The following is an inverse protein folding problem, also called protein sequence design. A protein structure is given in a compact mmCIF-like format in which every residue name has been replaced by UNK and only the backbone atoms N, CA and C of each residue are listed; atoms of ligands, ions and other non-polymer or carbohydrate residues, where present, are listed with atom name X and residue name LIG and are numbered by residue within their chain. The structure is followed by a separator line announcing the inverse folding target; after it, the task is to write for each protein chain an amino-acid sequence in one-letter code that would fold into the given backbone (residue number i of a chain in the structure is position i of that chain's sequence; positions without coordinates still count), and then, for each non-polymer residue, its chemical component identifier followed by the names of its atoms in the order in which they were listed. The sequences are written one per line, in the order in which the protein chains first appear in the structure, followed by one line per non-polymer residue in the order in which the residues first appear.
data_IF_738327135643
#
_entry.id   IF_738327135643
#
_cell.length_a   1.000
_cell.length_b   1.000
_cell.length_c   1.000
_cell.angle_alpha   90.00
_cell.angle_beta   90.00
_cell.angle_gamma   90.00
#
_symmetry.space_group_name_H-M   'P 1'
#
loop_
_entity.id
_entity.type
_entity.pdbx_description
1 polymer ?
#
# COMPACT_ATOMS: atom_id res chain seq x y z
N UNK A 1 55.91 19.49 -45.08
CA UNK A 1 55.53 17.80 -44.96
C UNK A 1 55.88 17.54 -43.07
N UNK A 2 57.23 17.91 -42.64
CA UNK A 2 57.57 17.85 -41.52
C UNK A 2 56.50 18.44 -40.20
N UNK A 3 55.91 19.65 -40.87
CA UNK A 3 55.31 20.32 -39.35
C UNK A 3 53.47 19.72 -39.21
N UNK A 4 53.59 19.27 -40.36
CA UNK A 4 51.84 18.51 -40.29
C UNK A 4 51.82 17.23 -39.48
N UNK A 5 53.56 16.43 -39.40
CA UNK A 5 53.75 15.37 -38.79
C UNK A 5 53.64 15.17 -37.30
N UNK A 6 54.39 16.37 -36.88
CA UNK A 6 54.49 17.28 -35.59
C UNK A 6 52.84 17.35 -34.79
N UNK A 7 52.18 18.29 -35.80
CA UNK A 7 50.61 18.55 -35.63
C UNK A 7 49.82 17.34 -34.96
N UNK A 8 49.91 16.22 -35.89
CA UNK A 8 49.29 15.15 -36.02
C UNK A 8 49.55 14.37 -34.48
N UNK A 9 51.04 14.14 -34.44
CA UNK A 9 51.59 13.64 -33.05
C UNK A 9 50.92 14.49 -31.96
N UNK A 10 50.63 15.60 -32.20
CA UNK A 10 50.58 16.33 -30.78
C UNK A 10 49.10 16.32 -30.59
N UNK A 11 48.41 15.81 -31.56
CA UNK A 11 46.81 16.10 -31.58
C UNK A 11 46.69 14.36 -31.12
N UNK A 12 47.02 13.46 -31.81
CA UNK A 12 47.16 12.32 -31.22
C UNK A 12 47.34 12.09 -29.51
N UNK A 13 48.50 12.99 -29.12
CA UNK A 13 48.44 12.81 -27.62
C UNK A 13 47.70 13.36 -27.17
N UNK A 14 46.81 14.66 -27.66
CA UNK A 14 45.98 14.86 -26.63
C UNK A 14 44.46 14.46 -26.24
N UNK A 15 44.44 13.62 -27.30
CA UNK A 15 43.04 12.72 -27.95
C UNK A 15 43.54 11.89 -26.57
N UNK A 16 44.59 11.26 -26.66
CA UNK A 16 44.75 9.96 -25.52
C UNK A 16 44.74 10.62 -24.44
N UNK A 17 45.80 11.48 -23.73
CA UNK A 17 45.61 12.39 -22.80
C UNK A 17 43.83 12.83 -22.13
N UNK A 18 43.68 13.02 -22.96
CA UNK A 18 41.55 13.30 -22.51
C UNK A 18 40.60 11.88 -22.51
N UNK A 19 41.02 10.63 -23.09
CA UNK A 19 40.43 9.67 -22.74
C UNK A 19 41.13 9.12 -21.78
N UNK A 20 42.47 9.39 -21.46
CA UNK A 20 42.56 8.98 -19.87
C UNK A 20 42.18 9.62 -19.38
N UNK A 21 42.03 11.11 -18.97
CA UNK A 21 41.20 11.61 -18.03
C UNK A 21 39.76 11.03 -17.87
N UNK A 22 38.98 11.11 -18.95
CA UNK A 22 37.49 10.98 -18.93
C UNK A 22 37.85 9.27 -18.22
N UNK A 23 38.46 8.52 -18.54
CA UNK A 23 38.39 7.00 -18.15
C UNK A 23 38.54 7.16 -16.71
N UNK A 24 39.61 8.05 -16.19
CA UNK A 24 40.13 8.05 -14.83
C UNK A 24 38.76 8.34 -13.49
N UNK A 25 38.27 9.69 -14.13
CA UNK A 25 37.17 10.32 -13.67
C UNK A 25 35.49 9.21 -13.74
N UNK A 26 35.82 8.46 -14.61
CA UNK A 26 34.78 7.23 -14.54
C UNK A 26 34.69 6.40 -13.86
N UNK A 27 35.88 5.97 -13.53
CA UNK A 27 36.42 5.20 -12.31
C UNK A 27 35.90 5.55 -11.25
N UNK A 28 36.31 6.85 -10.91
CA UNK A 28 35.86 7.29 -9.85
C UNK A 28 34.60 7.68 -9.24
N UNK A 29 33.88 7.48 -10.42
CA UNK A 29 32.13 7.82 -9.78
C UNK A 29 31.56 6.03 -9.10
N UNK A 30 31.11 6.97 -7.87
CA UNK A 30 30.08 6.21 -7.52
C UNK A 30 29.38 5.19 -8.01
N UNK A 31 29.30 3.74 -7.69
CA UNK A 31 27.86 3.19 -8.72
C UNK A 31 26.63 4.14 -8.85
N UNK A 32 25.99 4.16 -9.78
CA UNK A 32 24.97 5.01 -10.11
C UNK A 32 23.68 4.13 -8.76
N UNK A 33 23.39 5.11 -8.06
CA UNK A 33 22.47 4.84 -6.96
C UNK A 33 21.03 4.06 -7.76
N UNK A 34 20.80 3.20 -7.05
CA UNK A 34 19.39 2.69 -7.71
C UNK A 34 18.14 3.71 -8.19
N UNK A 35 17.39 3.48 -9.94
CA UNK A 35 16.66 3.80 -10.47
C UNK A 35 15.50 4.63 -9.57
N UNK A 36 14.99 3.71 -8.36
CA UNK A 36 14.08 4.14 -7.53
C UNK A 36 14.10 5.72 -6.93
N UNK A 37 15.32 6.48 -6.93
CA UNK A 37 14.85 7.64 -6.19
C UNK A 37 14.99 8.78 -7.32
N UNK A 38 15.20 8.43 -8.37
CA UNK A 38 14.98 9.35 -9.34
C UNK A 38 13.58 10.62 -9.19
N UNK A 39 13.03 11.25 -8.12
CA UNK A 39 11.98 12.31 -8.27
C UNK A 39 13.25 13.40 -9.26
N UNK A 40 12.49 13.88 -10.29
CA UNK A 40 12.61 14.53 -11.37
C UNK A 40 13.89 16.13 -11.13
N UNK A 41 14.85 15.82 -11.07
CA UNK A 41 16.08 17.11 -10.96
C UNK A 41 16.04 17.60 -9.51
N UNK A 42 15.94 16.66 -8.74
CA UNK A 42 16.02 17.70 -7.17
C UNK A 42 17.30 16.66 -6.25
N UNK A 43 18.48 17.37 -6.19
CA UNK A 43 19.79 17.18 -5.83
C UNK A 43 19.91 17.13 -4.43
N UNK A 44 18.89 16.34 -3.42
CA UNK A 44 18.95 15.91 -1.90
C UNK A 44 20.28 16.08 -1.41
N UNK A 45 20.29 17.02 -0.87
CA UNK A 45 21.66 17.17 0.22
C UNK A 45 21.81 15.97 0.95
N UNK A 46 22.93 15.69 1.54
CA UNK A 46 22.92 13.95 2.43
C UNK A 46 21.96 14.00 3.58
N UNK A 47 21.78 14.90 4.26
CA UNK A 47 20.76 15.07 5.38
C UNK A 47 19.25 15.04 5.27
N UNK A 48 19.17 15.71 3.80
CA UNK A 48 17.64 15.37 2.71
C UNK A 48 17.06 13.64 2.75
N UNK A 49 18.33 13.18 2.03
CA UNK A 49 18.14 11.81 1.82
C UNK A 49 17.87 10.74 3.08
N UNK A 50 18.17 11.24 4.18
CA UNK A 50 18.53 10.78 5.60
C UNK A 50 16.88 10.89 5.70
N UNK A 51 16.03 12.29 5.53
CA UNK A 51 14.51 12.18 5.69
C UNK A 51 13.72 11.18 4.54
N UNK A 52 13.81 11.65 3.59
CA UNK A 52 13.70 11.10 2.49
C UNK A 52 13.46 9.49 2.81
N UNK A 53 14.47 8.85 3.61
CA UNK A 53 14.73 7.26 4.11
C UNK A 53 13.88 7.25 4.85
N UNK A 54 13.82 7.70 6.23
CA UNK A 54 12.89 7.88 7.18
C UNK A 54 11.59 7.62 6.92
N UNK A 55 11.00 8.59 5.86
CA UNK A 55 9.43 8.74 5.28
C UNK A 55 8.99 8.06 4.29
N UNK A 56 10.40 7.36 3.57
CA UNK A 56 9.99 5.77 3.06
C UNK A 56 9.87 4.32 3.66
N UNK A 57 10.47 4.35 5.10
CA UNK A 57 10.58 3.49 6.08
C UNK A 57 9.45 3.58 6.57
N UNK A 58 8.68 4.53 6.69
CA UNK A 58 7.27 5.07 7.86
C UNK A 58 6.30 5.07 7.28
N UNK A 59 6.37 5.34 5.79
CA UNK A 59 5.49 4.64 4.39
C UNK A 59 5.20 3.66 4.16
N UNK A 60 6.13 2.63 3.92
CA UNK A 60 6.44 0.89 4.18
C UNK A 60 5.99 0.44 5.75
N UNK A 61 6.08 1.02 6.24
CA UNK A 61 5.73 0.55 7.99
C UNK A 61 4.16 0.80 7.81
N UNK A 62 3.20 1.80 7.64
CA UNK A 62 2.04 2.63 7.48
C UNK A 62 1.58 1.47 6.01
N UNK A 63 2.09 0.97 5.19
CA UNK A 63 1.54 0.85 4.25
C UNK A 63 0.95 -1.12 4.45
N UNK A 64 1.87 -1.18 5.65
CA UNK A 64 1.74 -2.89 6.49
C UNK A 64 0.55 -2.51 7.25
N UNK A 65 0.79 -1.39 7.65
CA UNK A 65 -0.47 -1.14 8.71
C UNK A 65 -2.05 -1.18 8.35
N UNK A 66 -2.27 -0.30 7.22
CA UNK A 66 -3.28 0.30 6.84
C UNK A 66 -3.83 -0.64 5.99
N UNK A 67 -4.83 -1.30 5.90
CA UNK A 67 -5.54 -2.33 5.09
C UNK A 67 -5.98 -1.63 3.82
N UNK A 68 -5.69 -2.01 2.56
CA UNK A 68 -5.78 -1.06 1.24
C UNK A 68 -7.24 0.05 1.08
N UNK A 69 -8.14 -0.66 2.28
CA UNK A 69 -9.60 0.25 2.06
C UNK A 69 -9.70 1.58 2.59
N UNK A 70 -8.56 1.66 3.75
CA UNK A 70 -8.26 3.06 4.69
C UNK A 70 -7.59 3.96 3.79
N UNK A 71 -6.42 3.43 2.93
CA UNK A 71 -5.81 4.79 2.84
C UNK A 71 -6.05 5.82 1.29
N UNK A 72 -7.54 5.19 0.89
CA UNK A 72 -8.15 6.34 -0.12
C UNK A 72 -8.84 7.07 0.48
N UNK A 73 -9.70 6.93 1.66
CA UNK A 73 -11.33 7.98 2.50
C UNK A 73 -12.83 6.76 1.19
N UNK A 74 -12.34 6.13 1.35
CA UNK A 74 -13.24 5.33 0.13
C UNK A 74 -14.66 4.50 1.21
N UNK A 75 -15.52 4.68 1.36
CA UNK A 75 -16.52 4.35 1.79
C UNK A 75 -17.40 3.67 0.81
N UNK A 76 -17.52 2.21 1.01
CA UNK A 76 -18.42 1.68 0.12
C UNK A 76 -19.87 2.29 -0.01
N UNK A 77 -20.45 2.35 -1.29
CA UNK A 77 -21.67 3.05 -1.17
C UNK A 77 -22.82 2.56 -0.81
N UNK A 78 -22.85 1.30 -0.75
CA UNK A 78 -24.05 0.09 -1.20
C UNK A 78 -23.25 -1.06 -0.23
N UNK A 79 -24.28 -2.24 0.45
CA UNK A 79 -24.08 -3.56 0.59
C UNK A 79 -23.45 -4.55 0.03
N UNK A 80 -23.56 -4.30 -1.26
CA UNK A 80 -23.38 -5.17 -2.03
C UNK A 80 -21.80 -5.08 -2.25
N UNK A 81 -21.14 -3.42 -2.59
CA UNK A 81 -19.96 -3.48 -2.54
C UNK A 81 -19.09 -3.81 -1.32
N UNK A 82 -19.51 -3.71 -0.37
CA UNK A 82 -19.24 -4.02 0.78
C UNK A 82 -18.76 -5.74 0.96
N UNK A 83 -19.97 -6.21 0.22
CA UNK A 83 -19.60 -7.77 0.43
C UNK A 83 -18.74 -8.28 -0.28
N UNK A 84 -18.81 -7.74 -2.09
CA UNK A 84 -17.64 -7.98 -2.47
C UNK A 84 -16.30 -7.67 -2.18
N UNK A 85 -16.42 -6.57 -1.69
CA UNK A 85 -14.89 -6.10 -1.42
C UNK A 85 -14.10 -6.77 -0.41
N UNK A 86 -15.02 -7.14 0.95
CA UNK A 86 -14.64 -7.54 1.70
C UNK A 86 -14.93 -9.47 1.77
N UNK A 87 -15.35 -9.98 0.88
CA UNK A 87 -15.38 -11.35 0.21
C UNK A 87 -16.20 -12.24 0.96
N UNK A 88 -17.31 -11.22 1.71
CA UNK A 88 -18.13 -12.23 2.47
C UNK A 88 -19.26 -12.81 1.46
N UNK A 89 -19.47 -14.14 2.19
CA UNK A 89 -20.23 -15.29 1.51
C UNK A 89 -21.94 -14.42 2.20
N UNK A 90 -21.70 -13.82 3.06
CA UNK A 90 -23.34 -13.47 3.54
C UNK A 90 -22.99 -11.71 4.25
N UNK A 91 -24.04 -10.86 4.10
CA UNK A 91 -23.77 -9.96 5.00
C UNK A 91 -25.54 -9.85 5.19
N UNK A 92 -25.98 -9.06 5.98
CA UNK A 92 -27.38 -8.33 6.52
C UNK A 92 -27.00 -7.15 7.19
N UNK A 93 -28.03 -6.05 6.73
CA UNK A 93 -28.04 -5.25 7.29
C UNK A 93 -29.23 -4.07 7.67
N UNK A 94 -30.01 -4.09 8.60
CA UNK A 94 -31.62 -4.02 8.93
C UNK A 94 -32.29 -5.14 8.52
N UNK A 95 -33.27 -4.44 7.26
CA UNK A 95 -34.30 -5.61 6.62
C UNK A 95 -33.43 -6.00 5.32
N UNK A 96 -32.01 -5.41 5.00
CA UNK A 96 -31.32 -5.65 3.40
C UNK A 96 -30.25 -7.06 3.44
N UNK A 97 -30.96 -8.31 3.12
CA UNK A 97 -30.01 -9.48 3.43
C UNK A 97 -29.52 -9.77 2.05
N UNK A 98 -28.25 -10.62 2.07
CA UNK A 98 -27.02 -10.37 0.06
C UNK A 98 -26.66 -11.74 0.72
N UNK A 99 -26.90 -12.77 -0.05
CA UNK A 99 -25.77 -14.25 -0.23
C UNK A 99 -26.71 -15.24 0.55
N UNK A 100 -25.63 -16.53 0.55
CA UNK A 100 -26.15 -17.57 1.17
C UNK A 100 -25.81 -17.52 3.20
N UNK A 101 -27.52 -17.32 3.67
CA UNK A 101 -27.18 -17.32 4.99
C UNK A 101 -26.37 -18.87 5.59
N UNK A 102 -25.45 -18.35 6.35
CA UNK A 102 -24.97 -19.92 6.78
C UNK A 102 -26.04 -20.08 8.11
N UNK A 103 -26.31 -21.27 8.66
CA UNK A 103 -27.30 -21.31 10.06
C UNK A 103 -26.45 -21.02 11.01
N UNK A 104 -25.61 -21.13 11.20
CA UNK A 104 -24.42 -20.18 12.29
C UNK A 104 -24.53 -19.23 12.69
N UNK A 105 -25.10 -18.09 11.71
CA UNK A 105 -25.95 -16.56 11.83
C UNK A 105 -26.69 -16.45 12.89
N UNK A 106 -27.78 -17.11 12.85
CA UNK A 106 -28.90 -17.28 14.02
C UNK A 106 -28.62 -17.55 14.95
N UNK A 107 -27.31 -18.00 15.53
CA UNK A 107 -26.76 -18.11 17.11
C UNK A 107 -26.38 -16.77 17.32
N UNK A 108 -25.45 -16.06 16.41
CA UNK A 108 -25.28 -14.85 16.82
C UNK A 108 -25.99 -13.72 16.48
N UNK A 109 -27.18 -13.69 15.62
CA UNK A 109 -27.75 -12.24 15.64
C UNK A 109 -28.07 -11.39 16.53
N UNK A 110 -28.61 -12.73 17.44
CA UNK A 110 -29.57 -12.43 18.61
C UNK A 110 -29.04 -11.55 19.87
N UNK A 111 -27.59 -11.48 19.40
CA UNK A 111 -26.58 -10.60 20.46
C UNK A 111 -26.46 -9.69 20.65
N UNK A 112 -26.87 -8.95 21.54
CA UNK A 112 -26.45 -7.86 21.89
C UNK A 112 -24.77 -7.52 22.30
N UNK A 113 -24.21 -7.31 21.24
CA UNK A 113 -23.08 -6.74 21.19
C UNK A 113 -22.52 -5.66 20.13
N UNK A 114 -21.46 -4.63 20.62
CA UNK A 114 -21.09 -3.36 19.50
C UNK A 114 -20.03 -4.33 18.66
N UNK A 115 -19.37 -5.04 18.77
CA UNK A 115 -18.63 -5.67 18.14
C UNK A 115 -18.49 -7.24 18.44
N UNK A 116 -18.02 -8.12 17.53
CA UNK A 116 -17.81 -9.45 17.56
C UNK A 116 -17.61 -9.82 16.44
N UNK A 117 -16.53 -10.74 16.70
CA UNK A 117 -15.83 -11.70 15.35
C UNK A 117 -15.54 -12.95 16.39
N UNK A 118 -16.56 -13.77 15.86
CA UNK A 118 -16.46 -14.95 16.13
C UNK A 118 -15.80 -15.92 15.01
N UNK A 119 -14.81 -16.98 15.25
CA UNK A 119 -14.63 -18.46 14.30
C UNK A 119 -15.52 -19.25 15.03
N UNK A 120 -15.52 -20.11 13.81
CA UNK A 120 -16.60 -21.45 14.03
C UNK A 120 -16.51 -22.45 12.67
N UNK A 121 -15.37 -23.17 12.91
CA UNK A 121 -14.96 -23.75 11.80
C UNK A 121 -13.99 -23.31 11.17
N UNK A 122 -14.43 -23.12 9.78
CA UNK A 122 -13.77 -22.20 8.46
C UNK A 122 -14.44 -21.03 8.34
N UNK A 123 -15.36 -20.56 8.98
CA UNK A 123 -16.17 -19.28 8.72
C UNK A 123 -15.98 -18.58 9.76
N UNK A 124 -16.02 -17.43 9.61
CA UNK A 124 -15.52 -15.89 10.70
C UNK A 124 -17.34 -15.41 10.23
N UNK A 125 -18.03 -15.39 11.80
CA UNK A 125 -18.81 -14.63 11.80
C UNK A 125 -18.64 -13.06 12.76
N UNK A 126 -19.23 -12.25 11.81
CA UNK A 126 -18.86 -10.73 12.09
C UNK A 126 -20.50 -10.04 12.57
N UNK A 127 -20.50 -9.24 13.82
CA UNK A 127 -21.36 -8.44 13.98
C UNK A 127 -20.97 -7.39 14.64
N UNK A 128 -21.26 -6.00 13.99
CA UNK A 128 -20.87 -4.35 14.20
C UNK A 128 -22.35 -4.19 14.61
N UNK A 129 -22.37 -3.33 15.77
CA UNK A 129 -23.63 -2.39 16.07
C UNK A 129 -22.86 -1.20 16.56
N UNK A 130 -23.86 0.08 15.72
CA UNK A 130 -23.15 1.14 16.39
C UNK A 130 -24.54 2.21 15.21
N UNK A 131 -24.98 3.58 15.96
CA UNK A 131 -25.78 4.68 16.09
C UNK A 131 -27.28 3.70 15.56
N UNK A 132 -27.46 2.66 16.42
CA UNK A 132 -28.92 1.82 16.14
C UNK A 132 -28.97 0.81 14.96
N UNK A 133 -28.32 1.31 14.09
CA UNK A 133 -27.78 -0.05 13.33
C UNK A 133 -27.03 -0.89 13.34
N UNK A 134 -27.36 -2.76 13.07
CA UNK A 134 -26.73 -3.43 13.28
C UNK A 134 -26.40 -4.35 11.55
N UNK A 135 -25.09 -4.50 11.74
CA UNK A 135 -24.50 -5.21 10.90
C UNK A 135 -24.32 -6.82 11.37
N UNK A 136 -24.43 -7.73 9.87
CA UNK A 136 -24.30 -8.82 10.34
C UNK A 136 -23.59 -9.61 9.10
N UNK A 137 -22.61 -10.19 9.11
CA UNK A 137 -21.68 -10.51 7.81
C UNK A 137 -21.18 -12.01 8.43
N UNK A 138 -20.78 -12.56 7.33
CA UNK A 138 -20.06 -14.21 7.47
C UNK A 138 -18.93 -14.43 6.06
N UNK A 139 -17.51 -14.62 6.68
CA UNK A 139 -16.99 -14.71 5.38
C UNK A 139 -15.24 -16.12 6.13
N UNK A 140 -15.08 -16.24 5.20
CA UNK A 140 -13.98 -17.27 5.32
C UNK A 140 -12.67 -16.62 5.86
N UNK A 141 -12.86 -15.04 5.52
CA UNK A 141 -11.40 -14.64 6.05
C UNK A 141 -11.37 -13.72 7.47
N UNK A 142 -10.50 -13.77 8.05
CA UNK A 142 -10.01 -12.86 9.33
C UNK A 142 -10.06 -11.15 8.65
N UNK A 143 -11.01 -10.78 9.65
CA UNK A 143 -10.64 -9.57 9.66
C UNK A 143 -9.90 -9.10 10.95
N UNK A 144 -8.85 -7.79 10.14
CA UNK A 144 -7.82 -7.38 11.05
C UNK A 144 -9.03 -6.22 12.03
N UNK A 145 -8.55 -5.61 12.70
CA UNK A 145 -9.05 -4.52 14.00
C UNK A 145 -9.67 -3.43 12.70
N UNK A 146 -8.57 -2.95 12.11
CA UNK A 146 -8.63 -2.12 10.93
C UNK A 146 -9.49 -1.59 10.03
N UNK A 147 -9.90 -2.93 9.93
CA UNK A 147 -11.01 -3.69 8.58
C UNK A 147 -12.40 -4.01 9.39
N UNK A 148 -12.20 -4.14 10.75
CA UNK A 148 -13.36 -4.02 11.56
C UNK A 148 -13.98 -2.58 12.30
N UNK A 149 -12.94 -2.22 12.53
CA UNK A 149 -13.74 -0.54 12.77
C UNK A 149 -14.01 0.02 11.70
N UNK A 150 -13.57 0.02 10.26
CA UNK A 150 -14.02 0.67 8.88
C UNK A 150 -15.58 0.01 8.85
N UNK A 151 -16.17 -1.22 9.48
CA UNK A 151 -17.01 -1.67 9.46
C UNK A 151 -18.33 -0.64 10.08
N UNK A 152 -17.47 -0.73 11.57
CA UNK A 152 -18.47 1.06 12.09
C UNK A 152 -18.70 2.33 11.47
N UNK A 153 -17.44 2.67 10.53
CA UNK A 153 -17.91 3.72 9.81
C UNK A 153 -18.44 3.46 8.89
N UNK A 154 -18.44 2.54 8.05
CA UNK A 154 -19.67 2.28 6.89
C UNK A 154 -21.20 2.72 7.56
N UNK A 155 -21.13 2.03 8.94
CA UNK A 155 -22.61 1.97 9.55
C UNK A 155 -23.30 3.73 10.25
N UNK A 156 -22.08 4.44 10.44
CA UNK A 156 -22.38 5.84 10.44
C UNK A 156 -23.02 6.39 9.30
N UNK A 157 -22.46 6.24 7.83
CA UNK A 157 -22.34 6.32 6.65
C UNK A 157 -24.18 6.05 5.60
N UNK A 158 -24.50 4.64 6.39
CA UNK A 158 -25.67 4.19 5.84
C UNK A 158 -26.56 4.40 6.58
#
# INVERSE_FOLDING_TARGET
MYLQLVEVSLLAVAVGVLAFIIFFLARRQPPPLPEGLRYEGMRFTPGEQEIVKQLGELKERLDKVIPPYGRVGYIPSSLEELKDLLGFTYVKLGEKELGERPALVNRYEDLDVELLQAKHGDLYIYIVKRGGKKLVAAGIQHLDYLTLRFLGEFLDYT
#
